data_IF_118008533297
#
_entry.id   IF_118008533297
#
_cell.length_a   1.000
_cell.length_b   1.000
_cell.length_c   1.000
_cell.angle_alpha   90.00
_cell.angle_beta   90.00
_cell.angle_gamma   90.00
#
_symmetry.space_group_name_H-M   'P 1'
#
loop_
_entity.id
_entity.type
_entity.pdbx_description
1 polymer ?
#
# COMPACT_ATOMS: atom_id res chain seq x y z
N UNK A 1 32.70 -32.77 -23.72
CA UNK A 1 31.70 -32.29 -24.36
C UNK A 1 30.37 -31.92 -23.85
N UNK A 2 29.87 -31.55 -22.75
CA UNK A 2 29.02 -31.60 -21.60
C UNK A 2 27.45 -30.63 -22.30
N UNK A 3 26.48 -31.72 -22.98
CA UNK A 3 25.51 -31.06 -23.64
C UNK A 3 24.72 -30.24 -22.33
N UNK A 4 24.48 -29.37 -22.70
CA UNK A 4 23.50 -28.29 -21.77
C UNK A 4 21.94 -29.14 -22.54
N UNK A 5 21.28 -29.51 -21.39
CA UNK A 5 20.05 -29.45 -21.35
C UNK A 5 19.22 -28.43 -20.98
N UNK A 6 17.81 -27.94 -21.99
CA UNK A 6 17.55 -26.52 -21.77
C UNK A 6 16.50 -26.91 -20.37
N UNK A 7 16.15 -26.78 -19.40
CA UNK A 7 15.38 -26.68 -18.13
C UNK A 7 14.17 -26.57 -18.51
N UNK A 8 13.05 -27.41 -18.57
CA UNK A 8 12.10 -27.19 -19.30
C UNK A 8 11.01 -26.62 -18.02
N UNK A 9 11.23 -25.93 -17.24
CA UNK A 9 10.33 -24.73 -16.05
C UNK A 9 8.90 -24.58 -17.19
N UNK A 10 8.19 -25.35 -17.49
CA UNK A 10 6.57 -25.17 -17.87
C UNK A 10 5.86 -24.76 -16.84
N UNK A 11 5.80 -23.50 -16.04
CA UNK A 11 5.14 -22.77 -15.49
C UNK A 11 3.91 -22.40 -16.15
N UNK A 12 2.91 -22.54 -15.27
CA UNK A 12 1.81 -21.94 -15.39
C UNK A 12 1.76 -20.60 -15.42
N UNK A 13 2.13 -19.71 -16.56
CA UNK A 13 1.92 -18.66 -16.80
C UNK A 13 0.42 -17.82 -17.39
N UNK A 14 -0.18 -17.19 -16.95
CA UNK A 14 -1.18 -16.60 -17.34
C UNK A 14 -0.88 -16.03 -18.69
N UNK A 15 -2.06 -16.61 -19.58
CA UNK A 15 -2.34 -16.34 -21.03
C UNK A 15 -2.39 -14.97 -21.76
N UNK A 16 -3.09 -14.09 -20.71
CA UNK A 16 -3.57 -12.83 -21.10
C UNK A 16 -4.36 -12.22 -19.52
N UNK A 17 -4.17 -11.34 -19.28
CA UNK A 17 -5.29 -10.93 -18.26
C UNK A 17 -7.28 -11.13 -18.34
N UNK A 18 -7.61 -10.45 -17.45
CA UNK A 18 -8.95 -10.76 -17.56
C UNK A 18 -9.31 -8.85 -17.46
N UNK A 19 -10.96 -8.38 -18.56
CA UNK A 19 -10.68 -7.27 -18.70
C UNK A 19 -12.45 -7.76 -17.87
N UNK A 20 -12.26 -6.47 -16.38
CA UNK A 20 -13.04 -6.80 -15.45
C UNK A 20 -14.67 -5.79 -16.35
N UNK A 21 -15.68 -5.81 -15.72
CA UNK A 21 -16.79 -5.33 -16.25
C UNK A 21 -16.41 -3.77 -15.44
N UNK A 22 -16.72 -2.76 -15.96
CA UNK A 22 -16.17 -1.38 -15.93
C UNK A 22 -17.35 -0.54 -14.22
N UNK A 23 -18.83 -0.95 -14.32
CA UNK A 23 -19.32 -0.60 -13.37
C UNK A 23 -19.61 0.37 -13.30
N UNK A 24 -19.18 1.54 -14.22
CA UNK A 24 -19.37 3.17 -14.14
C UNK A 24 -21.00 3.99 -14.47
N UNK A 25 -21.33 2.98 -14.95
CA UNK A 25 -22.91 3.28 -14.91
C UNK A 25 -23.97 3.53 -13.68
N UNK A 26 -22.98 3.30 -12.47
CA UNK A 26 -23.69 2.87 -11.16
C UNK A 26 -23.63 4.56 -10.14
N UNK A 27 -22.54 5.76 -11.12
CA UNK A 27 -21.94 6.57 -10.48
C UNK A 27 -22.08 7.59 -11.63
N UNK A 28 -22.61 7.77 -13.07
CA UNK A 28 -21.65 8.24 -13.94
C UNK A 28 -23.42 9.45 -13.68
N UNK A 29 -24.55 9.95 -13.33
CA UNK A 29 -25.15 10.62 -12.67
C UNK A 29 -25.18 10.99 -11.43
N UNK A 30 -24.42 10.65 -10.44
CA UNK A 30 -24.70 10.54 -9.42
C UNK A 30 -24.24 12.22 -8.66
N UNK A 31 -24.56 12.79 -8.07
CA UNK A 31 -23.96 14.49 -7.59
C UNK A 31 -22.43 13.98 -7.00
N UNK A 32 -21.70 15.20 -7.19
CA UNK A 32 -20.09 15.03 -6.19
C UNK A 32 -20.89 15.19 -4.43
N UNK A 33 -20.29 14.28 -3.91
CA UNK A 33 -20.14 14.27 -2.17
C UNK A 33 -18.80 13.82 -1.54
N UNK A 34 -18.96 14.95 -0.45
CA UNK A 34 -17.44 14.71 0.37
C UNK A 34 -17.90 13.65 0.90
N UNK A 35 -17.03 12.44 0.71
CA UNK A 35 -17.38 11.12 1.74
C UNK A 35 -16.77 11.01 3.23
N UNK A 36 -17.49 10.67 4.07
CA UNK A 36 -16.83 10.97 5.52
C UNK A 36 -15.34 9.92 5.64
N UNK A 37 -14.72 10.57 6.61
CA UNK A 37 -13.10 9.94 6.60
C UNK A 37 -13.68 8.32 7.55
N UNK A 38 -13.26 7.52 6.76
CA UNK A 38 -13.83 5.65 7.99
C UNK A 38 -12.69 6.14 8.95
N UNK A 39 -13.49 5.21 9.87
CA UNK A 39 -13.45 5.10 11.52
C UNK A 39 -12.36 4.88 11.67
N UNK A 40 -11.66 3.91 10.98
CA UNK A 40 -10.66 3.28 11.47
C UNK A 40 -9.40 3.03 9.90
N UNK A 41 -8.31 3.76 9.62
CA UNK A 41 -7.47 2.96 8.41
C UNK A 41 -6.48 2.60 8.89
N UNK A 42 -5.63 1.75 8.17
CA UNK A 42 -4.02 0.80 8.19
C UNK A 42 -3.76 1.81 7.02
N UNK A 43 -2.19 1.71 8.04
CA UNK A 43 -1.38 2.53 6.62
C UNK A 43 -0.45 1.50 6.75
N UNK A 44 0.11 0.84 5.48
CA UNK A 44 1.04 -0.21 6.01
C UNK A 44 2.68 0.74 6.03
N UNK A 45 3.56 0.73 6.78
CA UNK A 45 4.56 0.69 6.65
C UNK A 45 6.03 0.59 5.50
N UNK A 46 5.25 -0.26 4.69
CA UNK A 46 6.17 -1.26 3.03
C UNK A 46 5.07 -1.12 2.33
N UNK A 47 5.28 -0.16 2.22
CA UNK A 47 4.26 0.23 0.27
C UNK A 47 5.54 0.24 -0.75
N UNK A 48 6.67 -0.06 -0.35
CA UNK A 48 7.28 0.06 -1.73
C UNK A 48 8.44 -0.74 -1.78
N UNK A 49 9.00 -1.05 -2.74
CA UNK A 49 9.66 -2.18 -2.86
C UNK A 49 11.57 -2.29 -1.81
N UNK A 50 11.79 -0.87 -1.63
CA UNK A 50 12.74 -0.49 -0.12
C UNK A 50 12.18 -1.27 1.01
N UNK A 51 13.68 -1.19 1.71
CA UNK A 51 13.90 -1.28 3.22
C UNK A 51 12.61 -0.44 3.89
N UNK A 52 11.55 -1.54 4.60
CA UNK A 52 10.15 -0.90 5.48
C UNK A 52 10.48 0.26 6.38
N UNK A 53 9.28 1.40 6.21
CA UNK A 53 10.18 2.55 7.27
C UNK A 53 9.46 2.50 8.63
N UNK A 54 10.13 2.85 9.60
CA UNK A 54 10.42 2.93 11.43
C UNK A 54 9.54 3.84 11.11
N UNK A 55 8.29 3.31 12.13
CA UNK A 55 7.06 4.13 12.86
C UNK A 55 7.84 5.00 13.70
N UNK A 56 7.32 6.59 13.06
CA UNK A 56 7.80 8.04 14.04
C UNK A 56 6.67 8.27 15.16
N UNK A 57 5.40 7.77 14.80
CA UNK A 57 4.22 8.27 15.80
C UNK A 57 4.52 7.10 16.89
N UNK A 58 3.92 7.85 18.25
CA UNK A 58 3.30 6.94 19.31
C UNK A 58 2.06 7.23 19.72
N UNK A 59 1.52 5.52 20.04
CA UNK A 59 0.27 5.37 20.51
C UNK A 59 -0.64 6.62 21.01
N UNK A 60 -1.96 7.16 20.35
CA UNK A 60 -2.42 8.54 20.70
C UNK A 60 -1.52 9.80 20.48
N UNK A 61 -0.75 9.41 19.18
CA UNK A 61 -0.61 11.05 18.79
C UNK A 61 -1.90 11.69 17.92
N UNK A 62 -1.94 12.85 18.08
CA UNK A 62 -3.00 13.72 16.67
C UNK A 62 -1.95 13.77 15.92
N UNK A 63 -3.06 13.42 14.41
CA UNK A 63 -2.14 13.15 12.83
C UNK A 63 -2.96 14.47 12.39
N UNK A 64 -2.37 15.10 11.59
CA UNK A 64 -2.66 15.69 10.15
C UNK A 64 -2.73 15.30 9.05
N UNK A 65 -3.63 15.63 8.07
CA UNK A 65 -3.20 14.93 6.66
C UNK A 65 -1.60 15.50 6.32
N UNK A 66 -0.74 14.29 5.85
CA UNK A 66 0.75 14.76 5.22
C UNK A 66 1.37 14.57 6.26
N UNK A 67 1.08 14.35 7.69
CA UNK A 67 2.25 13.85 8.72
C UNK A 67 3.27 12.85 8.70
N UNK A 68 4.43 12.80 8.89
CA UNK A 68 4.83 11.57 8.73
C UNK A 68 4.61 10.36 9.58
N UNK A 69 4.33 9.44 9.29
CA UNK A 69 4.17 8.30 9.77
C UNK A 69 5.10 7.23 10.15
N UNK A 70 5.97 7.03 8.88
CA UNK A 70 6.83 6.78 8.90
C UNK A 70 8.44 7.24 8.15
N UNK A 71 9.63 6.79 8.79
CA UNK A 71 10.60 7.39 8.67
C UNK A 71 11.48 6.27 7.80
N UNK A 72 12.41 6.45 6.79
CA UNK A 72 13.33 5.68 6.26
C UNK A 72 14.60 5.57 6.59
N UNK A 73 14.80 4.13 6.76
CA UNK A 73 16.29 3.63 7.57
C UNK A 73 17.24 4.39 6.12
N UNK A 74 18.43 3.78 6.99
CA UNK A 74 19.62 4.10 6.12
C UNK A 74 19.85 3.03 5.21
N UNK A 75 19.13 3.15 3.85
CA UNK A 75 19.54 2.35 3.02
C UNK A 75 19.02 2.96 1.50
N UNK A 76 19.37 2.13 0.80
CA UNK A 76 19.50 2.15 -0.85
C UNK A 76 18.39 2.68 -1.40
N UNK A 77 17.18 2.47 -1.20
CA UNK A 77 16.27 2.27 -1.29
C UNK A 77 14.86 2.73 -0.65
N UNK A 78 14.68 3.65 -0.03
CA UNK A 78 13.40 3.98 0.92
C UNK A 78 12.30 4.78 0.36
N UNK A 79 11.30 4.98 1.02
CA UNK A 79 10.74 6.66 0.81
C UNK A 79 9.55 6.78 2.29
N UNK A 80 9.49 7.60 2.93
CA UNK A 80 8.60 8.20 3.77
C UNK A 80 7.25 7.69 3.59
N UNK A 81 6.69 7.27 4.49
CA UNK A 81 4.91 7.33 4.41
C UNK A 81 4.50 8.28 5.57
N UNK A 82 3.15 8.71 4.81
CA UNK A 82 2.29 9.41 5.51
C UNK A 82 1.50 9.54 5.85
N UNK A 83 0.54 9.98 6.58
CA UNK A 83 -0.95 9.94 7.02
C UNK A 83 -2.08 10.16 5.85
N UNK A 84 -3.01 9.74 5.16
CA UNK A 84 -3.88 9.96 4.04
C UNK A 84 -4.80 10.73 5.04
N UNK A 85 -5.37 10.39 6.15
CA UNK A 85 -6.14 11.26 6.99
C UNK A 85 -5.40 11.91 8.26
N UNK A 86 -6.56 12.83 8.78
CA UNK A 86 -6.69 13.42 10.20
C UNK A 86 -7.25 12.61 10.77
N UNK A 87 -6.51 12.39 12.14
CA UNK A 87 -6.98 11.39 13.20
C UNK A 87 -5.73 11.14 14.70
N UNK A 88 -6.01 10.05 15.48
CA UNK A 88 -4.92 9.53 16.08
C UNK A 88 -4.81 8.29 16.13
N UNK A 89 -3.87 8.00 15.77
CA UNK A 89 -2.41 6.87 16.25
C UNK A 89 -2.76 6.00 17.36
N UNK A 90 -3.26 5.03 16.43
CA UNK A 90 -3.78 3.33 17.24
C UNK A 90 -2.78 2.73 17.41
N UNK A 91 -2.62 1.34 18.21
CA UNK A 91 -2.16 0.44 17.96
C UNK A 91 -1.14 0.60 16.72
N UNK A 92 0.62 0.29 17.01
CA UNK A 92 0.85 -0.68 15.47
C UNK A 92 1.05 -1.74 15.77
N UNK A 93 0.06 -2.53 14.45
CA UNK A 93 0.09 -3.94 14.81
C UNK A 93 0.76 -4.53 13.25
N UNK A 94 1.31 -5.65 13.68
CA UNK A 94 2.41 -6.52 12.41
C UNK A 94 0.78 -7.33 12.00
N UNK A 95 0.55 -7.44 10.33
CA UNK A 95 -0.33 -8.08 9.79
C UNK A 95 0.49 -9.35 8.69
N UNK A 96 0.46 -10.52 8.87
CA UNK A 96 0.58 -11.33 8.06
C UNK A 96 -0.04 -11.38 6.50
#
# INVERSE_FOLDING_TARGET
MSRWLPSLQSGKTFRHGVHPPENKEFAKDSPIEVMEIPQEVRIPLLQHFGVACEPTVKRGAELEIGDVIGETQDALFSSRVHSSVKGKALKPTVTT
#
